data_IF_537166735957
#
_entry.id   IF_537166735957
#
_cell.length_a   1.000
_cell.length_b   1.000
_cell.length_c   1.000
_cell.angle_alpha   90.00
_cell.angle_beta   90.00
_cell.angle_gamma   90.00
#
_symmetry.space_group_name_H-M   'P 1'
#
loop_
_entity.id
_entity.type
_entity.pdbx_description
1 polymer ?
#
# COMPACT_ATOMS: atom_id res chain seq x y z
N UNK A 1 -4.46 -10.97 -16.89
CA UNK A 1 -4.99 -9.81 -16.60
C UNK A 1 -4.36 -8.30 -16.14
N UNK A 2 -5.44 -7.55 -16.67
CA UNK A 2 -4.39 -6.38 -16.85
C UNK A 2 -4.31 -5.64 -15.18
N UNK A 3 -2.98 -4.57 -15.17
CA UNK A 3 -2.99 -4.09 -13.91
C UNK A 3 -3.97 -3.38 -13.34
N UNK A 4 -4.78 -2.77 -14.53
CA UNK A 4 -6.53 -2.44 -14.33
C UNK A 4 -7.16 -2.71 -13.01
N UNK A 5 -7.10 -4.33 -13.96
CA UNK A 5 -8.22 -4.94 -13.55
C UNK A 5 -7.77 -5.88 -11.65
N UNK A 6 -6.52 -5.65 -11.75
CA UNK A 6 -6.10 -6.25 -10.52
C UNK A 6 -6.37 -5.38 -9.39
N UNK A 7 -5.61 -3.84 -9.87
CA UNK A 7 -6.33 -2.78 -8.87
C UNK A 7 -7.84 -2.54 -8.27
N UNK A 8 -8.52 -2.64 -9.26
CA UNK A 8 -10.03 -2.34 -9.17
C UNK A 8 -10.81 -3.71 -8.03
N UNK A 9 -10.14 -5.03 -8.44
CA UNK A 9 -10.43 -6.05 -7.59
C UNK A 9 -9.68 -6.00 -6.78
N UNK A 10 -8.61 -5.05 -6.55
CA UNK A 10 -8.14 -5.32 -4.42
C UNK A 10 -8.96 -4.27 -3.85
N UNK A 11 -9.56 -2.68 -4.54
CA UNK A 11 -10.11 -1.80 -4.07
C UNK A 11 -11.46 -2.54 -3.49
N UNK A 12 -12.37 -3.45 -4.38
CA UNK A 12 -13.38 -4.18 -4.46
C UNK A 12 -13.49 -5.32 -2.93
N UNK A 13 -12.63 -5.63 -3.15
CA UNK A 13 -12.01 -6.73 -1.80
C UNK A 13 -11.93 -5.85 -0.42
N UNK A 14 -11.04 -4.40 -0.74
CA UNK A 14 -10.89 -3.74 0.69
C UNK A 14 -11.96 -2.99 1.29
N UNK A 15 -12.53 -2.92 0.43
CA UNK A 15 -14.48 -2.53 0.89
C UNK A 15 -15.29 -3.41 1.27
N UNK A 16 -15.34 -4.39 0.36
CA UNK A 16 -16.30 -5.84 1.09
C UNK A 16 -15.44 -6.44 2.00
N UNK A 17 -14.06 -5.92 2.72
CA UNK A 17 -13.79 -6.56 4.04
C UNK A 17 -14.32 -5.69 5.45
N UNK A 18 -14.50 -4.37 5.27
CA UNK A 18 -14.52 -3.07 6.45
C UNK A 18 -13.87 -3.74 7.39
N UNK A 19 -12.05 -3.67 6.76
CA UNK A 19 -11.15 -3.46 8.12
C UNK A 19 -10.34 -2.16 8.03
N UNK A 20 -11.26 -1.29 8.56
CA UNK A 20 -10.54 -0.16 8.52
C UNK A 20 -9.01 0.04 9.13
N UNK A 21 -8.84 -0.73 10.14
CA UNK A 21 -7.79 -0.45 10.82
C UNK A 21 -6.40 -1.74 10.11
N UNK A 22 -6.72 -2.12 9.37
CA UNK A 22 -5.51 -2.27 7.95
C UNK A 22 -4.75 -1.48 7.68
N UNK A 23 -4.84 -0.31 7.14
CA UNK A 23 -4.59 0.67 6.46
C UNK A 23 -4.56 2.30 7.33
N UNK A 24 -3.24 2.50 7.39
CA UNK A 24 -3.65 4.01 7.56
C UNK A 24 -3.52 4.93 7.05
N UNK A 25 -3.02 5.02 5.52
CA UNK A 25 -3.46 5.27 4.69
C UNK A 25 -3.88 4.63 3.19
N UNK A 26 -4.62 4.43 2.74
CA UNK A 26 -5.14 4.12 1.30
C UNK A 26 -5.44 5.10 0.54
N UNK A 27 -4.52 4.98 -0.80
CA UNK A 27 -4.76 5.86 -1.82
C UNK A 27 -5.82 5.71 -2.68
N UNK A 28 -6.10 7.08 -2.78
CA UNK A 28 -7.77 7.12 -3.72
C UNK A 28 -7.67 6.32 -4.50
N UNK A 29 -8.87 5.41 -4.74
CA UNK A 29 -8.91 4.47 -6.20
C UNK A 29 -8.34 5.05 -7.69
N UNK A 30 -9.36 5.98 -8.11
CA UNK A 30 -8.83 6.84 -8.80
C UNK A 30 -7.58 6.99 -9.56
N UNK A 31 -7.02 8.01 -8.91
CA UNK A 31 -5.26 7.64 -9.05
C UNK A 31 -4.35 6.41 -8.92
N UNK A 32 -4.93 5.43 -8.24
CA UNK A 32 -4.11 4.03 -8.15
C UNK A 32 -4.59 3.34 -9.59
N UNK A 33 -5.76 3.53 -10.15
CA UNK A 33 -6.29 2.87 -11.46
C UNK A 33 -5.92 3.65 -12.72
N UNK A 34 -5.34 5.19 -12.80
CA UNK A 34 -4.45 5.91 -13.60
C UNK A 34 -3.37 5.42 -13.56
N UNK A 35 -2.69 4.99 -12.59
CA UNK A 35 -1.38 4.41 -12.51
C UNK A 35 -1.11 2.95 -13.21
N UNK A 36 -2.40 2.19 -13.37
CA UNK A 36 -2.15 1.39 -13.53
C UNK A 36 -2.46 0.65 -15.09
N UNK A 37 -3.18 2.16 -15.16
CA UNK A 37 -3.85 2.15 -16.99
C UNK A 37 -2.14 2.99 -17.55
N UNK A 38 -1.60 3.55 -17.09
CA UNK A 38 -0.39 3.57 -17.71
C UNK A 38 0.71 2.75 -17.59
N UNK A 39 0.90 1.54 -16.44
CA UNK A 39 1.29 0.56 -16.81
C UNK A 39 0.80 -0.46 -17.66
N UNK A 40 -0.01 -0.76 -17.86
CA UNK A 40 -0.89 -1.84 -18.88
C UNK A 40 -0.49 -1.03 -20.17
N UNK A 41 0.03 0.32 -20.70
CA UNK A 41 0.48 0.61 -21.77
C UNK A 41 1.76 0.28 -21.79
N UNK A 42 2.81 0.82 -21.17
CA UNK A 42 3.88 0.35 -20.52
C UNK A 42 4.19 -1.12 -21.10
N UNK A 43 3.34 -1.72 -20.53
CA UNK A 43 3.29 -3.43 -20.94
C UNK A 43 3.28 -4.11 -21.94
N UNK A 44 2.02 -3.31 -22.88
CA UNK A 44 1.62 -3.61 -23.90
C UNK A 44 3.06 -2.81 -25.16
N UNK A 45 3.60 -1.59 -24.62
CA UNK A 45 4.44 -1.45 -25.54
C UNK A 45 5.84 -2.06 -24.98
N UNK A 46 6.07 -3.58 -24.45
CA UNK A 46 7.06 -4.78 -24.38
C UNK A 46 8.15 -4.20 -23.42
N UNK A 47 7.98 -3.45 -22.44
CA UNK A 47 8.75 -3.06 -21.25
C UNK A 47 9.04 -4.16 -20.35
N UNK A 48 10.05 -4.24 -20.01
CA UNK A 48 10.47 -5.57 -19.46
C UNK A 48 9.80 -5.22 -17.65
N UNK A 49 8.87 -5.68 -17.02
CA UNK A 49 8.40 -5.00 -16.33
C UNK A 49 7.89 -6.59 -15.35
N UNK A 50 8.64 -7.16 -14.65
CA UNK A 50 8.54 -8.50 -14.52
C UNK A 50 7.66 -8.58 -12.77
N UNK A 51 7.05 -7.27 -12.07
CA UNK A 51 6.25 -7.19 -11.26
C UNK A 51 4.71 -6.50 -11.60
N UNK A 52 4.93 -6.36 -13.36
CA UNK A 52 3.51 -5.77 -14.09
C UNK A 52 2.13 -6.50 -13.48
N UNK A 53 1.43 -5.30 -12.76
CA UNK A 53 0.35 -5.48 -12.15
C UNK A 53 -0.02 -6.45 -10.84
N UNK A 54 1.02 -6.67 -10.09
CA UNK A 54 1.37 -6.53 -8.88
C UNK A 54 0.68 -6.20 -7.32
N UNK A 55 0.29 -5.89 -7.21
CA UNK A 55 -0.26 -4.59 -6.03
C UNK A 55 0.44 -4.94 -4.71
N UNK A 56 1.16 -3.65 -3.89
CA UNK A 56 1.67 -4.11 -3.10
C UNK A 56 1.50 -2.76 -2.12
N UNK A 57 1.29 -3.73 -0.51
CA UNK A 57 0.98 -2.50 0.70
C UNK A 57 2.20 -2.30 1.31
N UNK A 58 2.10 -1.15 1.65
CA UNK A 58 3.71 -1.06 2.30
C UNK A 58 3.39 -0.83 3.94
N UNK A 59 4.43 -1.01 4.43
CA UNK A 59 4.24 -0.45 6.49
C UNK A 59 4.21 0.61 6.36
N UNK A 60 3.88 1.84 7.30
CA UNK A 60 3.60 2.95 7.05
C UNK A 60 5.04 3.88 7.97
N UNK A 61 6.10 2.83 8.35
CA UNK A 61 7.34 3.02 8.70
C UNK A 61 8.13 3.36 7.51
N UNK A 62 7.93 2.75 6.59
CA UNK A 62 8.11 3.13 5.20
C UNK A 62 8.34 4.04 4.17
N UNK A 63 8.99 4.74 3.95
CA UNK A 63 8.58 6.10 3.07
C UNK A 63 8.23 5.33 1.53
N UNK A 64 7.28 5.63 0.46
CA UNK A 64 6.57 6.11 -0.34
C UNK A 64 6.38 7.75 -0.49
N UNK A 65 6.73 7.83 -2.00
CA UNK A 65 7.22 9.34 -2.04
C UNK A 65 5.68 9.99 -2.53
N UNK A 66 5.07 10.85 -1.64
CA UNK A 66 3.51 11.43 -2.02
C UNK A 66 2.48 10.65 -1.27
N UNK A 67 3.15 10.17 -0.09
CA UNK A 67 2.08 9.14 1.20
C UNK A 67 2.84 10.05 2.49
N UNK A 68 2.12 10.11 3.22
CA UNK A 68 2.19 11.00 4.65
C UNK A 68 3.37 9.29 4.96
N UNK A 69 4.39 9.49 6.07
CA UNK A 69 4.95 8.06 6.77
C UNK A 69 4.77 8.58 8.02
N UNK A 70 4.01 7.37 9.12
CA UNK A 70 3.01 7.83 9.95
C UNK A 70 3.71 7.06 11.10
N UNK A 71 4.54 6.07 10.81
CA UNK A 71 5.31 4.93 11.68
C UNK A 71 4.25 4.19 12.99
N UNK A 72 2.62 4.35 13.06
CA UNK A 72 1.69 4.40 13.73
C UNK A 72 1.93 5.72 14.95
N UNK A 73 2.25 6.39 14.62
CA UNK A 73 2.31 8.05 15.32
C UNK A 73 1.77 9.14 14.49
N UNK A 74 0.38 9.69 14.81
CA UNK A 74 0.15 10.85 14.09
C UNK A 74 1.37 12.23 14.29
N UNK A 75 2.07 12.46 15.64
CA UNK A 75 2.72 13.09 15.93
C UNK A 75 3.89 13.54 15.41
N UNK A 76 4.51 12.14 14.99
CA UNK A 76 5.56 12.21 13.66
C UNK A 76 5.48 12.28 12.30
N UNK A 77 4.21 12.36 11.65
CA UNK A 77 4.22 12.29 10.76
C UNK A 77 4.96 13.38 9.91
N UNK A 78 5.18 12.54 8.72
CA UNK A 78 5.85 13.59 7.35
C UNK A 78 5.15 13.16 6.40
N UNK A 79 5.58 13.83 5.32
CA UNK A 79 4.84 13.62 3.91
C UNK A 79 6.78 12.93 3.25
N UNK A 80 6.56 11.55 2.63
CA UNK A 80 7.93 11.62 2.21
C UNK A 80 7.68 12.38 0.23
N UNK A 81 9.64 12.51 0.54
CA UNK A 81 9.49 13.16 -0.68
C UNK A 81 10.25 12.35 -1.65
N UNK A 82 10.78 10.91 -1.11
CA UNK A 82 11.29 9.72 -2.27
C UNK A 82 10.68 8.38 -1.99
N UNK A 83 10.54 7.43 -2.67
CA UNK A 83 10.41 6.14 -1.87
C UNK A 83 11.64 5.85 -1.65
N UNK A 84 11.50 4.69 -0.34
CA UNK A 84 12.47 4.09 0.17
C UNK A 84 13.00 3.29 -0.99
N UNK A 85 14.34 2.92 -0.86
CA UNK A 85 15.24 1.67 -1.94
C UNK A 85 14.11 0.93 -2.34
N UNK A 86 13.80 -0.03 -1.40
CA UNK A 86 13.18 -0.97 -2.09
C UNK A 86 11.76 -1.05 -2.47
N UNK A 87 11.06 -0.03 -2.09
CA UNK A 87 9.67 0.24 -3.00
C UNK A 87 9.86 0.82 -4.10
N UNK A 88 11.25 1.71 -4.36
CA UNK A 88 11.21 2.25 -5.70
C UNK A 88 12.08 1.67 -6.72
N UNK A 89 12.56 0.19 -6.49
CA UNK A 89 12.49 -0.82 -7.16
C UNK A 89 11.92 -1.93 -7.31
N UNK A 90 10.65 -2.06 -6.47
CA UNK A 90 9.05 -2.88 -6.63
C UNK A 90 8.85 -1.84 -7.78
N UNK A 91 8.45 -0.60 -7.95
CA UNK A 91 7.82 0.17 -8.72
C UNK A 91 8.15 0.40 -9.61
N UNK A 92 9.56 0.32 -9.84
CA UNK A 92 9.88 0.12 -11.09
C UNK A 92 10.08 -0.50 -12.32
N UNK A 93 9.88 -2.38 -11.60
CA UNK A 93 9.75 -3.34 -11.81
C UNK A 93 8.30 -3.25 -12.07
N UNK A 94 7.60 -2.50 -12.01
CA UNK A 94 5.81 -2.46 -12.12
C UNK A 94 5.00 -3.34 -11.25
N UNK A 95 5.37 -2.71 -9.84
CA UNK A 95 4.15 -3.12 -8.83
C UNK A 95 3.84 -1.39 -8.50
N UNK A 96 2.60 -1.62 -8.33
CA UNK A 96 1.19 -0.43 -8.03
C UNK A 96 1.20 -0.59 -6.35
N UNK A 97 1.98 0.38 -5.72
CA UNK A 97 1.34 1.04 -4.21
C UNK A 97 -0.55 1.14 -4.32
N UNK A 98 -0.82 0.56 -3.19
CA UNK A 98 -1.86 0.89 -2.74
C UNK A 98 -2.28 1.70 -1.63
N UNK A 99 -1.33 1.79 -1.15
CA UNK A 99 -1.31 2.86 0.51
C UNK A 99 -0.36 2.08 1.78
N UNK A 100 -0.03 2.79 2.69
CA UNK A 100 -0.28 2.30 3.85
C UNK A 100 -0.49 1.70 5.19
N UNK A 101 0.61 0.50 5.64
CA UNK A 101 -0.49 -0.48 6.39
C UNK A 101 -0.63 0.08 7.42
N UNK A 102 -1.27 -0.53 8.71
CA UNK A 102 -1.21 -0.09 10.01
C UNK A 102 0.49 -0.74 10.67
N UNK A 103 0.64 -0.97 11.46
CA UNK A 103 1.51 -1.57 12.44
C UNK A 103 1.80 -1.07 14.02
N UNK A 104 2.61 -1.82 14.99
CA UNK A 104 2.56 -1.74 16.18
C UNK A 104 3.60 -0.27 15.91
N UNK A 105 3.56 0.62 16.71
CA UNK A 105 4.08 1.91 16.69
C UNK A 105 5.50 2.17 16.81
N UNK A 106 6.62 2.68 15.61
CA UNK A 106 7.80 2.68 15.60
C UNK A 106 8.23 1.03 15.48
N UNK A 107 7.74 0.25 15.09
CA UNK A 107 8.07 -1.16 14.69
C UNK A 107 8.41 -1.52 16.31
N UNK A 108 7.96 -1.25 16.94
CA UNK A 108 8.06 -1.64 18.79
C UNK A 108 6.38 -2.57 19.35
N UNK A 109 6.76 -3.78 18.70
CA UNK A 109 5.86 -4.68 19.24
C UNK A 109 5.53 -5.61 18.18
N UNK A 110 5.40 -6.90 19.10
CA UNK A 110 5.15 -8.51 18.20
C UNK A 110 3.98 -8.49 18.40
N UNK A 111 2.97 -7.69 18.11
CA UNK A 111 1.22 -8.21 18.86
C UNK A 111 0.12 -7.61 17.78
N UNK A 112 0.49 -6.38 17.21
CA UNK A 112 -0.30 -5.30 16.63
C UNK A 112 -1.27 -4.67 16.94
N UNK A 113 -1.34 -4.43 18.29
CA UNK A 113 -2.30 -3.89 19.50
C UNK A 113 -1.93 -2.65 19.54
N UNK A 114 -0.46 -1.98 19.49
CA UNK A 114 -0.12 -0.79 19.70
C UNK A 114 0.33 0.01 18.98
N UNK A 115 -0.76 0.67 18.23
CA UNK A 115 -1.40 1.59 17.44
C UNK A 115 -2.82 2.76 17.41
N UNK A 116 -2.11 3.89 17.16
CA UNK A 116 -3.67 4.72 17.87
C UNK A 116 -4.77 4.34 16.92
N UNK A 117 -4.34 3.55 15.50
CA UNK A 117 -5.01 3.58 14.31
C UNK A 117 -6.17 1.92 14.57
N UNK A 118 -6.23 1.65 15.95
CA UNK A 118 -7.02 0.09 16.09
C UNK A 118 -5.78 -0.66 16.40
N UNK A 119 -6.27 -2.07 16.76
CA UNK A 119 -5.80 -3.55 16.84
C UNK A 119 -6.15 -4.06 15.71
N UNK A 120 -5.10 -4.53 14.94
CA UNK A 120 -4.97 -5.34 13.52
C UNK A 120 -5.44 -7.00 13.74
N UNK A 121 -6.51 -7.34 13.87
CA UNK A 121 -7.16 -8.63 14.63
C UNK A 121 -6.74 -9.60 13.18
N UNK A 122 -6.40 -10.87 14.29
CA UNK A 122 -6.21 -12.29 13.00
C UNK A 122 -7.49 -12.33 12.30
N UNK A 123 -6.87 -12.76 10.87
CA UNK A 123 -7.77 -12.79 9.45
C UNK A 123 -8.31 -14.02 9.66
N UNK A 124 -8.02 -15.35 10.39
CA UNK A 124 -8.58 -16.28 10.58
C UNK A 124 -9.16 -16.70 11.80
N UNK A 125 -9.03 -15.41 12.57
CA UNK A 125 -9.38 -15.67 14.17
C UNK A 125 -9.80 -14.02 14.71
N UNK A 126 -10.71 -13.31 14.35
CA UNK A 126 -11.14 -12.56 14.49
C UNK A 126 -11.63 -11.74 15.75
N UNK A 127 -12.06 -12.98 16.61
CA UNK A 127 -12.58 -12.53 17.80
C UNK A 127 -11.34 -12.89 19.26
#
# INVERSE_FOLDING_TARGET
MTAVARVAAAYERIEAADRPEVWITLRPAEATLEDAARLDERTAAGEPLPLAGATLAVKDNIDVAGLPTTAGCPAYAYQARTDAPAVARMRAAGAIVLGKTNLDQFATGLVGTRSPYGAVRDAERPT
#
